data_IF_836374859210
#
_entry.id   IF_836374859210
#
_cell.length_a   1.000
_cell.length_b   1.000
_cell.length_c   1.000
_cell.angle_alpha   90.00
_cell.angle_beta   90.00
_cell.angle_gamma   90.00
#
_symmetry.space_group_name_H-M   'P 1'
#
loop_
_entity.id
_entity.type
_entity.pdbx_description
1 polymer ?
#
# COMPACT_ATOMS: atom_id res chain seq x y z
N UNK A 1 5.57 11.94 -20.97
CA UNK A 1 6.28 11.86 -20.13
C UNK A 1 7.99 11.93 -20.21
N UNK A 2 8.76 12.80 -19.73
CA UNK A 2 10.36 13.20 -19.85
C UNK A 2 10.63 12.89 -19.08
N UNK A 3 12.42 12.61 -19.15
CA UNK A 3 13.05 12.60 -17.86
C UNK A 3 13.51 13.77 -17.30
N UNK A 4 13.86 14.20 -16.31
CA UNK A 4 14.04 14.92 -15.55
C UNK A 4 15.32 15.34 -15.14
N UNK A 5 16.49 15.09 -15.89
CA UNK A 5 18.10 15.02 -15.15
C UNK A 5 18.26 16.58 -14.47
N UNK A 6 18.74 16.75 -13.52
CA UNK A 6 19.19 17.62 -12.57
C UNK A 6 17.80 18.86 -12.47
N UNK A 7 16.82 18.22 -12.39
CA UNK A 7 15.27 19.16 -12.22
C UNK A 7 14.70 19.73 -13.76
N UNK A 8 15.39 19.41 -14.69
CA UNK A 8 15.61 20.14 -15.91
C UNK A 8 14.38 18.76 -16.97
N UNK A 9 13.24 19.09 -17.80
CA UNK A 9 12.83 18.52 -18.43
C UNK A 9 13.67 18.57 -19.59
N UNK A 10 13.90 17.12 -19.74
CA UNK A 10 14.72 16.76 -21.25
C UNK A 10 13.78 17.06 -22.57
N UNK A 11 14.15 17.83 -23.44
CA UNK A 11 13.67 18.10 -24.91
C UNK A 11 12.93 16.88 -25.55
N UNK A 12 13.24 15.80 -24.96
CA UNK A 12 12.79 14.08 -25.45
C UNK A 12 12.02 13.06 -25.13
N UNK A 13 11.27 13.03 -25.63
CA UNK A 13 9.63 11.92 -24.43
C UNK A 13 10.47 10.72 -24.17
N UNK A 14 10.43 9.74 -23.06
CA UNK A 14 10.63 8.59 -22.68
C UNK A 14 9.76 7.65 -23.69
N UNK A 15 9.98 6.36 -24.13
CA UNK A 15 9.31 5.73 -24.23
C UNK A 15 8.34 4.57 -23.30
N UNK A 16 7.98 5.89 -22.05
CA UNK A 16 6.89 4.87 -21.41
C UNK A 16 5.55 5.64 -21.73
N UNK A 17 4.87 4.72 -21.77
CA UNK A 17 2.86 5.38 -22.43
C UNK A 17 2.33 5.18 -20.95
N UNK A 18 1.74 6.03 -20.98
CA UNK A 18 0.42 6.10 -20.21
C UNK A 18 -0.64 4.56 -20.36
N UNK A 19 -1.28 4.23 -19.02
CA UNK A 19 -2.07 2.41 -18.90
C UNK A 19 -1.63 1.97 -19.99
N UNK A 20 0.00 1.95 -19.93
CA UNK A 20 0.14 0.88 -20.61
C UNK A 20 0.19 -0.79 -20.15
N UNK A 21 0.25 -0.70 -18.97
CA UNK A 21 0.63 -1.90 -17.54
C UNK A 21 -0.36 -1.69 -16.83
N UNK A 22 -0.64 -2.99 -16.48
CA UNK A 22 -1.68 -2.84 -15.24
C UNK A 22 -0.95 -2.35 -13.75
N UNK A 23 -1.71 -2.19 -12.46
CA UNK A 23 -0.86 -1.79 -11.58
C UNK A 23 -1.09 -2.69 -10.81
N UNK A 24 -0.09 -2.66 -9.74
CA UNK A 24 0.04 -3.61 -8.28
C UNK A 24 0.34 -2.85 -7.22
N UNK A 25 -0.31 -2.97 -6.29
CA UNK A 25 -0.25 -2.79 -4.84
C UNK A 25 0.70 -4.36 -4.67
N UNK A 26 2.04 -3.93 -4.48
CA UNK A 26 2.75 -5.29 -3.67
C UNK A 26 3.00 -4.93 -2.69
N UNK A 27 2.61 -3.84 -1.41
CA UNK A 27 2.89 -3.52 0.03
C UNK A 27 1.80 -2.84 0.68
N UNK A 28 -0.02 -3.37 0.56
CA UNK A 28 -0.85 -3.20 0.75
C UNK A 28 -0.97 -3.45 2.10
N UNK A 29 -1.48 -2.84 3.15
CA UNK A 29 -1.66 -3.01 5.12
C UNK A 29 -1.46 -1.60 5.68
N UNK A 30 -1.56 -1.97 6.60
CA UNK A 30 -1.49 -1.09 7.65
C UNK A 30 -1.06 -1.61 8.93
N UNK A 31 -0.59 -1.37 10.15
CA UNK A 31 -0.22 -2.32 11.48
C UNK A 31 -1.64 -2.48 11.75
N UNK A 32 -1.57 -3.87 12.71
CA UNK A 32 -2.80 -4.46 13.53
C UNK A 32 -3.10 -3.63 14.96
N UNK A 33 -2.76 -2.15 14.84
CA UNK A 33 -2.23 -1.35 16.16
C UNK A 33 -3.70 -0.33 15.72
N UNK A 34 -4.69 0.42 17.40
CA UNK A 34 -5.18 1.19 17.03
C UNK A 34 -4.79 2.53 16.32
N UNK A 35 -5.89 3.18 15.40
CA UNK A 35 -5.04 3.98 14.39
C UNK A 35 -4.49 3.80 13.78
N UNK A 36 -3.95 2.79 13.27
CA UNK A 36 -3.10 1.93 12.16
C UNK A 36 -3.74 2.56 10.81
N UNK A 37 -4.61 3.13 10.21
CA UNK A 37 -4.62 3.54 8.72
C UNK A 37 -4.60 4.79 8.97
N UNK A 38 -4.22 5.88 10.17
CA UNK A 38 -3.51 6.79 10.12
C UNK A 38 -2.53 7.29 9.26
N UNK A 39 -1.61 6.59 9.81
CA UNK A 39 -0.25 6.39 8.86
C UNK A 39 0.20 4.63 8.51
N UNK A 40 -0.63 4.29 7.13
CA UNK A 40 -0.35 2.89 7.24
C UNK A 40 0.67 1.92 7.23
N UNK A 41 1.73 2.75 6.62
CA UNK A 41 3.39 2.81 6.57
C UNK A 41 4.19 2.80 8.10
N UNK A 42 3.80 3.08 9.03
CA UNK A 42 4.29 2.95 10.20
C UNK A 42 4.48 1.88 10.69
N UNK A 43 5.23 0.93 11.29
CA UNK A 43 5.31 -0.12 12.50
C UNK A 43 5.81 0.14 13.47
N UNK A 44 5.58 -0.42 14.42
CA UNK A 44 6.44 -0.69 15.62
C UNK A 44 6.64 -1.86 15.93
N UNK A 45 8.22 -1.43 15.81
CA UNK A 45 9.09 -2.63 15.60
C UNK A 45 10.31 -2.00 16.62
N UNK A 46 10.79 -2.47 17.78
CA UNK A 46 11.53 -1.99 19.09
C UNK A 46 12.89 -1.86 17.97
N UNK A 47 13.38 -3.56 17.47
CA UNK A 47 14.22 -3.60 16.37
C UNK A 47 14.98 -2.18 15.19
N UNK A 48 13.69 -1.63 15.15
CA UNK A 48 14.28 -0.80 13.76
C UNK A 48 14.38 0.72 14.18
N UNK A 49 15.11 1.18 13.77
CA UNK A 49 15.10 2.78 13.85
C UNK A 49 14.20 3.85 13.70
N UNK A 50 13.24 3.24 12.65
CA UNK A 50 12.21 4.12 12.36
C UNK A 50 10.79 3.08 13.12
N UNK A 51 10.86 2.95 14.22
CA UNK A 51 9.86 2.66 14.67
C UNK A 51 9.49 3.08 15.43
N UNK A 52 7.87 3.69 15.34
CA UNK A 52 7.31 4.37 16.00
C UNK A 52 5.61 4.10 16.05
N UNK A 53 4.65 4.46 16.56
CA UNK A 53 3.26 4.16 16.43
C UNK A 53 2.69 4.98 15.10
N UNK A 54 1.67 4.70 14.73
CA UNK A 54 0.47 5.98 13.88
C UNK A 54 0.50 6.88 14.93
N UNK A 55 -0.26 7.90 13.98
CA UNK A 55 -0.70 9.29 14.81
C UNK A 55 -1.80 8.92 15.44
N UNK A 56 -1.78 9.40 16.92
CA UNK A 56 -2.55 8.93 17.62
C UNK A 56 -3.24 7.88 18.44
N UNK A 57 -2.07 7.11 17.69
CA UNK A 57 -2.12 5.58 18.33
C UNK A 57 -1.79 5.32 20.08
N UNK A 58 -2.43 4.97 20.43
CA UNK A 58 -1.59 4.25 22.09
C UNK A 58 -0.59 3.64 21.81
N UNK A 59 -0.87 2.20 20.83
CA UNK A 59 0.12 1.29 20.34
C UNK A 59 -0.71 0.10 20.70
N UNK A 60 -2.08 0.34 21.18
CA UNK A 60 -3.20 -0.87 21.44
C UNK A 60 -3.15 -1.77 20.08
N UNK A 61 -3.48 -3.53 20.56
CA UNK A 61 -3.65 -4.30 19.58
C UNK A 61 -5.19 -3.90 18.97
N UNK A 62 -4.83 -3.82 17.48
CA UNK A 62 -6.49 -3.47 16.91
C UNK A 62 -6.41 -4.28 15.07
N UNK A 63 -6.62 -5.98 15.61
CA UNK A 63 -6.39 -6.67 14.59
C UNK A 63 -7.61 -5.91 13.73
N UNK A 64 -8.78 -5.74 14.23
CA UNK A 64 -9.91 -5.11 13.46
C UNK A 64 -9.89 -4.09 12.48
N UNK A 65 -9.05 -3.17 12.84
CA UNK A 65 -8.69 -2.03 11.83
C UNK A 65 -8.10 -2.15 10.72
N UNK A 66 -7.01 -3.43 10.75
CA UNK A 66 -6.12 -4.53 9.97
C UNK A 66 -6.57 -4.69 8.88
N UNK A 67 -7.88 -5.71 9.19
CA UNK A 67 -8.94 -5.98 8.40
C UNK A 67 -9.63 -5.54 7.83
N UNK A 68 -10.27 -3.97 8.26
CA UNK A 68 -10.75 -3.28 7.69
C UNK A 68 -10.65 -2.68 6.60
N UNK A 69 -9.19 -1.96 6.82
CA UNK A 69 -8.44 -1.68 5.67
C UNK A 69 -8.19 -2.54 4.48
N UNK A 70 -8.17 -3.91 4.63
CA UNK A 70 -7.86 -4.44 3.68
C UNK A 70 -8.98 -4.98 3.16
N UNK A 71 -10.38 -5.18 3.47
CA UNK A 71 -11.58 -5.50 3.11
C UNK A 71 -12.13 -3.87 2.08
N UNK A 72 -11.58 -2.56 2.79
CA UNK A 72 -12.12 -1.73 2.19
C UNK A 72 -11.39 -1.21 0.64
N UNK A 73 -9.81 -1.90 0.54
CA UNK A 73 -9.26 -1.35 -0.63
C UNK A 73 -9.97 -2.51 -1.40
N UNK A 74 -9.54 -3.69 -1.58
CA UNK A 74 -10.04 -4.71 -2.24
C UNK A 74 -11.32 -4.76 -2.43
N UNK A 75 -12.18 -4.73 -1.61
CA UNK A 75 -13.75 -4.28 -2.23
C UNK A 75 -13.64 -3.01 -3.09
N UNK A 76 -13.07 -1.34 -3.02
CA UNK A 76 -12.94 -0.93 -4.02
C UNK A 76 -12.92 -0.71 -5.02
N UNK A 77 -11.51 -1.30 -5.23
CA UNK A 77 -10.62 -1.62 -6.63
C UNK A 77 -11.89 -2.89 -7.11
N UNK A 78 -12.30 -3.65 -6.64
CA UNK A 78 -12.96 -4.95 -6.61
C UNK A 78 -14.11 -4.53 -7.55
N UNK A 79 -14.61 -3.20 -7.72
CA UNK A 79 -16.30 -2.67 -7.87
C UNK A 79 -15.70 -2.28 -9.37
N UNK A 80 -16.27 -2.22 -10.24
CA UNK A 80 -16.05 -2.02 -11.73
C UNK A 80 -15.75 -0.20 -11.93
N UNK A 81 -16.87 0.40 -11.20
CA UNK A 81 -16.74 2.02 -11.00
C UNK A 81 -15.63 2.19 -10.88
N UNK A 82 -15.14 1.91 -10.01
CA UNK A 82 -13.67 2.37 -9.24
C UNK A 82 -12.82 2.11 -9.92
N UNK A 83 -12.68 0.67 -10.59
CA UNK A 83 -11.19 0.47 -11.57
C UNK A 83 -12.02 0.21 -12.89
N UNK A 84 -11.30 1.29 -13.39
CA UNK A 84 -11.31 1.72 -14.88
C UNK A 84 -10.98 0.64 -15.80
N UNK A 85 -11.08 0.79 -17.12
CA UNK A 85 -10.31 -0.36 -18.15
C UNK A 85 -9.60 0.79 -18.63
N UNK A 86 -8.21 0.31 -18.98
CA UNK A 86 -7.30 0.93 -19.46
C UNK A 86 -7.88 1.37 -21.25
N UNK A 87 -7.75 1.89 -22.00
CA UNK A 87 -8.03 2.58 -23.06
C UNK A 87 -6.93 1.63 -24.17
N UNK A 88 -5.68 1.13 -23.46
CA UNK A 88 -4.44 1.21 -24.20
C UNK A 88 -4.51 -1.01 -24.02
N UNK A 89 -4.10 -1.57 -23.02
CA UNK A 89 -4.26 -2.83 -23.81
C UNK A 89 -5.64 -3.36 -22.68
N UNK A 90 -6.77 -2.82 -22.45
CA UNK A 90 -7.96 -3.48 -22.55
C UNK A 90 -8.60 -3.84 -21.38
N UNK A 91 -7.08 -3.92 -20.40
CA UNK A 91 -7.72 -4.54 -18.78
C UNK A 91 -8.05 -3.53 -17.58
N UNK A 92 -8.50 -4.51 -16.83
CA UNK A 92 -8.50 -3.09 -15.30
C UNK A 92 -7.49 -2.39 -14.85
N UNK A 93 -7.38 -1.20 -15.05
CA UNK A 93 -6.10 -0.54 -14.55
C UNK A 93 -5.45 -1.18 -13.08
N UNK A 94 -6.41 -1.60 -11.91
CA UNK A 94 -5.48 -2.34 -10.81
C UNK A 94 -6.26 -3.61 -11.36
N UNK A 95 -5.02 -4.50 -11.22
CA UNK A 95 -5.31 -5.68 -11.24
C UNK A 95 -4.89 -6.61 -9.54
N UNK A 96 -6.36 -6.20 -9.22
CA UNK A 96 -6.71 -6.81 -7.75
C UNK A 96 -6.08 -8.36 -7.55
N UNK A 97 -6.49 -9.27 -8.05
CA UNK A 97 -5.78 -10.48 -8.07
C UNK A 97 -4.19 -10.81 -7.61
N UNK A 98 -3.42 -9.67 -8.11
CA UNK A 98 -1.97 -9.67 -8.09
C UNK A 98 -1.68 -8.23 -7.02
N UNK A 99 -2.95 -7.88 -6.16
CA UNK A 99 -2.52 -7.16 -5.06
C UNK A 99 -1.89 -8.05 -3.69
N UNK A 100 -1.11 -7.67 -3.08
CA UNK A 100 -0.10 -8.59 -2.07
C UNK A 100 -0.33 -7.55 -0.55
N UNK A 101 -0.94 -8.27 -0.11
CA UNK A 101 -1.16 -7.71 1.46
C UNK A 101 0.45 -7.85 2.26
N UNK A 102 0.43 -6.06 2.86
CA UNK A 102 1.79 -6.43 3.51
C UNK A 102 1.51 -6.57 4.85
N UNK A 103 1.58 -6.75 5.81
CA UNK A 103 3.02 -8.17 5.65
C UNK A 103 2.56 -9.27 6.42
N UNK A 104 2.28 -10.65 5.68
CA UNK A 104 2.60 -11.44 6.39
C UNK A 104 2.77 -11.96 7.62
N UNK A 105 3.75 -10.94 7.87
CA UNK A 105 4.14 -11.26 9.53
C UNK A 105 3.98 -9.73 9.81
N UNK A 106 2.82 -8.93 9.52
CA UNK A 106 1.99 -7.85 10.36
C UNK A 106 1.59 -8.05 11.52
N UNK A 107 2.23 -8.90 12.78
CA UNK A 107 1.92 -8.97 14.14
C UNK A 107 1.95 -7.97 14.92
N UNK A 108 1.03 -7.33 15.58
CA UNK A 108 1.60 -6.61 16.65
C UNK A 108 1.77 -6.84 17.77
N UNK A 109 2.25 -5.31 18.26
CA UNK A 109 3.08 -5.70 19.78
C UNK A 109 2.31 -6.38 20.70
N UNK A 110 2.52 -6.77 21.65
CA UNK A 110 4.18 -7.41 21.52
C UNK A 110 4.12 -9.21 20.93
N UNK A 111 3.54 -9.47 20.47
CA UNK A 111 3.64 -10.84 19.23
C UNK A 111 4.59 -10.38 18.16
N UNK A 112 5.10 -8.98 17.76
CA UNK A 112 6.10 -9.02 17.05
C UNK A 112 6.76 -7.82 17.52
N UNK A 113 8.29 -8.48 17.82
CA UNK A 113 9.27 -9.05 17.65
C UNK A 113 9.02 -10.41 18.53
N UNK A 114 8.32 -10.26 19.45
CA UNK A 114 8.83 -11.78 20.62
C UNK A 114 8.48 -13.07 20.39
N UNK A 115 7.70 -13.36 19.28
CA UNK A 115 7.59 -14.58 18.76
C UNK A 115 8.13 -14.96 17.46
N UNK A 116 9.53 -13.92 16.91
CA UNK A 116 10.25 -14.41 16.09
C UNK A 116 11.35 -15.32 16.29
#
# INVERSE_FOLDING_TARGET
HYNRPGGVESGTPTAWVPESKPIWFTELGCPAIDRGTNQPNVFFDPKSSESFTPHFSRGWRDDAIQRAYLEATYLWWGEVANNPVSSVYGGRMVHVPECAAWTWDARPYPFFPAQT
#
